data_IF_179652682347
#
_entry.id   IF_179652682347
#
_cell.length_a   1.000
_cell.length_b   1.000
_cell.length_c   1.000
_cell.angle_alpha   90.00
_cell.angle_beta   90.00
_cell.angle_gamma   90.00
#
_symmetry.space_group_name_H-M   'P 1'
#
loop_
_entity.id
_entity.type
_entity.pdbx_description
1 polymer ?
#
# COMPACT_ATOMS: atom_id res chain seq x y z
N UNK A 1 22.11 -34.19 -1.46
CA UNK A 1 22.88 -34.49 -1.88
C UNK A 1 22.76 -34.57 -3.50
N UNK A 2 23.57 -34.05 -4.00
CA UNK A 2 23.22 -34.01 -5.72
C UNK A 2 24.04 -34.94 -6.31
N UNK A 3 24.53 -35.94 -5.72
CA UNK A 3 25.51 -37.23 -6.29
C UNK A 3 24.46 -38.43 -6.27
N UNK A 4 23.92 -38.96 -7.99
CA UNK A 4 23.18 -40.22 -7.82
C UNK A 4 23.93 -41.79 -7.32
N UNK A 5 23.51 -42.35 -7.43
CA UNK A 5 24.13 -43.79 -6.60
C UNK A 5 25.18 -44.21 -7.93
N UNK A 6 25.14 -43.64 -9.20
CA UNK A 6 26.16 -44.03 -10.17
C UNK A 6 27.35 -43.37 -10.38
N UNK A 7 27.18 -41.95 -9.85
CA UNK A 7 28.37 -41.17 -10.02
C UNK A 7 29.45 -41.58 -9.01
N UNK A 8 29.14 -42.41 -7.97
CA UNK A 8 29.82 -42.91 -6.78
C UNK A 8 30.37 -44.31 -7.20
N UNK A 9 29.87 -45.03 -8.17
CA UNK A 9 30.56 -46.44 -9.19
C UNK A 9 31.81 -46.13 -9.44
N UNK A 10 31.69 -44.60 -10.13
CA UNK A 10 32.80 -44.27 -11.04
C UNK A 10 34.27 -43.63 -10.30
N UNK A 11 34.10 -43.66 -9.66
CA UNK A 11 35.03 -43.13 -8.75
C UNK A 11 36.21 -43.85 -7.99
N UNK A 12 37.76 -43.89 -8.89
CA UNK A 12 39.16 -44.58 -8.23
C UNK A 12 38.92 -44.18 -6.95
N UNK A 13 39.34 -44.36 -6.19
CA UNK A 13 39.32 -43.94 -4.25
C UNK A 13 41.03 -44.19 -3.99
N UNK A 14 41.56 -44.70 -5.35
CA UNK A 14 43.30 -44.33 -5.34
C UNK A 14 44.11 -43.62 -6.22
N UNK A 15 43.33 -43.32 -7.29
CA UNK A 15 43.68 -41.94 -8.30
C UNK A 15 43.57 -40.78 -7.81
N UNK A 16 41.82 -40.98 -7.14
CA UNK A 16 40.90 -39.54 -7.02
C UNK A 16 41.13 -39.27 -5.37
N UNK A 17 41.95 -40.08 -4.77
CA UNK A 17 41.91 -39.77 -2.88
C UNK A 17 41.71 -38.31 -2.62
N UNK A 18 42.46 -37.62 -3.18
CA UNK A 18 42.31 -36.10 -2.73
C UNK A 18 41.34 -35.19 -3.19
N UNK A 19 40.69 -35.45 -4.67
CA UNK A 19 39.31 -35.09 -5.15
C UNK A 19 38.05 -36.24 -4.25
N UNK A 20 38.21 -36.92 -3.81
CA UNK A 20 37.25 -37.71 -2.89
C UNK A 20 37.51 -36.15 -1.49
N UNK A 21 38.25 -35.92 -1.02
CA UNK A 21 37.93 -35.21 0.24
C UNK A 21 37.47 -34.01 -0.48
N UNK A 22 37.06 -33.65 -1.21
CA UNK A 22 36.59 -32.30 -1.66
C UNK A 22 34.99 -32.50 -2.01
N UNK A 23 34.17 -32.27 -1.34
CA UNK A 23 32.67 -32.60 -1.62
C UNK A 23 31.99 -30.56 -2.37
N UNK A 24 31.56 -30.75 -3.40
CA UNK A 24 31.05 -29.49 -4.56
C UNK A 24 29.27 -29.92 -3.94
N UNK A 25 29.01 -28.89 -2.70
CA UNK A 25 27.18 -28.61 -2.56
C UNK A 25 26.89 -27.81 -3.61
N UNK A 26 26.00 -28.16 -4.54
CA UNK A 26 25.49 -27.24 -5.32
C UNK A 26 24.18 -26.84 -5.34
N UNK A 27 23.33 -25.61 -5.40
CA UNK A 27 22.44 -25.13 -5.53
C UNK A 27 21.16 -26.07 -6.07
N UNK A 28 19.74 -26.96 -5.39
CA UNK A 28 19.20 -27.54 -6.17
C UNK A 28 18.42 -26.73 -7.00
N UNK A 29 18.51 -25.27 -6.90
CA UNK A 29 17.72 -24.57 -7.97
C UNK A 29 18.40 -23.48 -8.51
N UNK A 30 18.16 -22.74 -9.33
CA UNK A 30 18.52 -21.34 -9.56
C UNK A 30 17.45 -20.17 -8.43
N UNK A 31 18.32 -19.50 -7.98
CA UNK A 31 17.76 -18.52 -6.73
C UNK A 31 18.96 -17.67 -6.21
N UNK A 32 18.77 -17.18 -5.12
CA UNK A 32 19.46 -16.43 -4.26
C UNK A 32 20.01 -16.42 -3.49
N UNK A 33 20.89 -16.70 -2.43
CA UNK A 33 21.29 -17.24 -1.24
C UNK A 33 20.76 -15.77 -0.08
N UNK A 34 20.13 -16.64 0.68
CA UNK A 34 19.10 -15.16 1.27
C UNK A 34 19.64 -15.45 2.86
N UNK A 35 20.64 -16.65 3.19
CA UNK A 35 21.23 -17.10 4.34
C UNK A 35 22.80 -17.86 4.25
N UNK A 36 23.62 -17.43 5.17
CA UNK A 36 24.51 -18.21 4.94
C UNK A 36 25.18 -18.41 6.74
N UNK A 37 25.60 -20.18 7.13
CA UNK A 37 25.18 -20.38 8.80
C UNK A 37 27.03 -21.06 8.81
N UNK A 38 27.54 -21.12 7.86
CA UNK A 38 28.59 -21.80 7.92
C UNK A 38 30.08 -20.82 7.74
N UNK A 39 31.06 -20.94 8.54
CA UNK A 39 32.15 -20.23 8.43
C UNK A 39 33.56 -21.04 7.88
N UNK A 40 34.25 -20.88 7.32
CA UNK A 40 35.42 -21.99 6.75
C UNK A 40 36.11 -22.44 8.30
N UNK A 41 36.90 -23.72 7.77
CA UNK A 41 37.15 -24.57 8.55
C UNK A 41 36.41 -25.00 9.73
N UNK A 42 34.79 -24.51 9.84
CA UNK A 42 33.54 -25.41 10.86
C UNK A 42 33.44 -26.79 10.63
N UNK A 43 33.07 -27.65 11.16
CA UNK A 43 33.37 -28.92 11.37
C UNK A 43 31.25 -28.94 10.65
N UNK A 44 30.88 -29.24 10.00
CA UNK A 44 29.16 -29.13 9.62
C UNK A 44 28.93 -30.79 9.62
N UNK A 45 27.82 -31.55 9.84
CA UNK A 45 27.24 -32.67 10.19
C UNK A 45 26.21 -32.56 8.95
N UNK A 46 24.93 -33.63 8.82
CA UNK A 46 24.14 -34.04 8.06
C UNK A 46 23.05 -32.88 8.28
N UNK A 47 22.37 -32.61 9.62
CA UNK A 47 21.35 -32.05 10.05
C UNK A 47 21.66 -29.92 9.84
N UNK A 48 22.99 -29.97 9.62
CA UNK A 48 23.59 -28.04 9.83
C UNK A 48 23.07 -27.11 8.65
N UNK A 49 22.67 -26.45 8.41
CA UNK A 49 21.88 -25.80 7.45
C UNK A 49 23.07 -24.40 7.25
N UNK A 50 23.90 -24.93 6.12
CA UNK A 50 24.51 -23.91 5.89
C UNK A 50 24.53 -22.79 4.97
N UNK A 51 23.61 -23.23 4.00
CA UNK A 51 23.00 -21.68 3.36
C UNK A 51 21.41 -22.13 2.86
N UNK A 52 20.78 -20.86 2.81
CA UNK A 52 19.59 -20.61 2.43
C UNK A 52 19.28 -20.14 1.04
N UNK A 53 18.50 -21.09 -0.22
CA UNK A 53 18.83 -20.54 -1.16
C UNK A 53 17.05 -20.63 -1.47
N UNK A 54 16.90 -18.87 -1.73
CA UNK A 54 15.38 -18.48 -2.13
C UNK A 54 15.14 -18.44 -3.92
N UNK A 55 14.20 -18.71 -4.19
CA UNK A 55 13.63 -18.24 -5.37
C UNK A 55 12.62 -16.95 -5.15
N UNK A 56 13.24 -15.60 -5.83
CA UNK A 56 12.40 -14.36 -5.66
C UNK A 56 11.79 -13.67 -6.49
N UNK A 57 12.05 -14.34 -7.86
CA UNK A 57 10.91 -13.66 -8.83
C UNK A 57 10.05 -13.84 -8.79
N UNK A 58 9.20 -14.67 -8.04
CA UNK A 58 8.04 -14.34 -7.05
C UNK A 58 7.68 -14.06 -5.81
N UNK A 59 6.90 -12.83 -5.46
CA UNK A 59 6.89 -12.92 -3.89
C UNK A 59 5.47 -13.07 -3.59
N UNK A 60 5.11 -13.48 -2.00
CA UNK A 60 3.69 -13.09 -1.54
C UNK A 60 3.64 -11.96 -0.64
N UNK A 61 2.30 -11.31 -0.54
CA UNK A 61 1.85 -10.21 0.04
C UNK A 61 0.84 -10.94 0.59
N UNK A 62 1.16 -10.67 2.39
CA UNK A 62 -0.01 -11.03 3.22
C UNK A 62 -0.36 -9.68 3.71
N UNK A 63 -1.34 -9.82 3.80
CA UNK A 63 -2.48 -8.80 4.46
C UNK A 63 -3.17 -9.41 5.77
N UNK A 64 -3.29 -8.81 6.80
CA UNK A 64 -4.48 -9.50 7.82
C UNK A 64 -5.24 -7.89 8.07
N UNK A 65 -6.52 -8.65 7.48
CA UNK A 65 -7.67 -7.31 7.00
C UNK A 65 -8.89 -7.64 8.50
N UNK A 66 -8.84 -6.29 8.91
CA UNK A 66 -9.70 -6.44 10.06
C UNK A 66 -11.27 -6.83 9.91
N UNK A 67 -11.95 -6.97 10.48
CA UNK A 67 -13.28 -7.65 10.88
C UNK A 67 -14.24 -6.27 10.14
N UNK A 68 -13.97 -4.84 10.39
CA UNK A 68 -14.69 -4.46 10.00
C UNK A 68 -14.81 -4.07 8.23
N UNK A 69 -13.65 -4.22 7.64
CA UNK A 69 -12.86 -4.24 6.20
C UNK A 69 -13.57 -5.45 5.84
N UNK A 70 -13.84 -6.14 6.36
CA UNK A 70 -14.03 -7.78 5.40
C UNK A 70 -15.11 -7.39 4.20
N UNK A 71 -16.02 -6.66 4.37
CA UNK A 71 -17.32 -6.28 3.60
C UNK A 71 -16.54 -5.92 2.19
N UNK A 72 -15.20 -5.37 2.46
CA UNK A 72 -14.49 -4.41 1.27
C UNK A 72 -14.00 -5.21 -0.16
N UNK A 73 -13.00 -6.87 0.93
CA UNK A 73 -12.43 -7.31 0.03
C UNK A 73 -13.39 -8.36 -1.00
N UNK A 74 -14.76 -8.55 -0.60
CA UNK A 74 -15.73 -8.90 -1.48
C UNK A 74 -15.87 -8.28 -3.25
N UNK A 75 -15.31 -7.01 -3.02
CA UNK A 75 -15.25 -6.04 -4.44
C UNK A 75 -13.76 -6.07 -4.62
N UNK A 76 -12.70 -6.75 -4.21
CA UNK A 76 -11.00 -6.59 -5.02
C UNK A 76 -11.43 -7.30 -6.27
N UNK A 77 -12.52 -8.55 -6.47
CA UNK A 77 -12.11 -9.33 -7.04
C UNK A 77 -11.06 -10.49 -7.24
N UNK A 78 -9.96 -10.77 -8.22
CA UNK A 78 -9.23 -11.42 -8.25
C UNK A 78 -7.87 -10.39 -7.77
N UNK A 79 -8.12 -9.06 -7.81
CA UNK A 79 -6.75 -8.30 -7.47
C UNK A 79 -6.94 -7.43 -6.41
N UNK A 80 -5.24 -7.59 -5.58
CA UNK A 80 -4.77 -6.81 -4.53
C UNK A 80 -3.88 -6.24 -5.07
N UNK A 81 -4.55 -4.32 -4.78
CA UNK A 81 -3.42 -3.34 -5.28
C UNK A 81 -2.77 -3.20 -3.87
N UNK A 82 -1.79 -2.79 -3.85
CA UNK A 82 -0.72 -2.07 -2.79
C UNK A 82 0.69 -1.34 -3.32
N UNK A 83 1.18 -0.13 -2.25
CA UNK A 83 2.16 0.37 -2.58
C UNK A 83 2.97 -0.16 -1.65
N UNK A 84 4.52 0.22 -2.38
CA UNK A 84 5.60 0.16 -1.45
C UNK A 84 6.03 1.53 -1.40
N UNK A 85 6.84 1.17 0.50
CA UNK A 85 6.85 2.91 0.69
C UNK A 85 8.13 3.26 -0.20
N UNK A 86 8.66 2.75 -0.67
CA UNK A 86 9.74 3.35 -1.73
C UNK A 86 9.07 4.15 -3.04
N UNK A 87 7.75 3.65 -3.43
CA UNK A 87 7.75 4.54 -4.71
C UNK A 87 5.93 4.50 -4.37
N UNK A 88 5.69 5.36 -4.99
CA UNK A 88 4.20 5.70 -5.47
C UNK A 88 3.58 4.71 -6.40
N UNK A 89 4.33 3.89 -7.00
CA UNK A 89 3.88 3.29 -7.79
C UNK A 89 2.78 2.01 -7.24
N UNK A 90 1.37 1.65 -7.57
CA UNK A 90 0.70 1.11 -7.50
C UNK A 90 0.79 -0.43 -8.14
N UNK A 91 1.38 -1.33 -7.02
CA UNK A 91 0.99 -2.92 -7.45
C UNK A 91 0.01 -3.36 -7.74
N UNK A 92 0.06 -4.60 -8.41
CA UNK A 92 -1.09 -5.54 -8.56
C UNK A 92 -1.02 -7.04 -8.00
N UNK A 93 -1.34 -7.27 -7.28
CA UNK A 93 -0.69 -8.58 -7.11
C UNK A 93 -2.26 -9.80 -7.33
N UNK A 94 -2.50 -11.17 -7.65
CA UNK A 94 -3.16 -11.89 -8.04
C UNK A 94 -3.60 -12.51 -6.47
N UNK A 95 -4.89 -12.31 -6.14
CA UNK A 95 -5.25 -13.18 -4.67
C UNK A 95 -5.02 -14.64 -5.16
N UNK A 96 -4.51 -15.64 -4.35
CA UNK A 96 -4.69 -16.73 -4.33
C UNK A 96 -5.21 -17.59 -3.11
N UNK A 97 -5.51 -16.89 -1.89
CA UNK A 97 -5.79 -17.45 -0.85
C UNK A 97 -6.68 -16.20 0.02
N UNK A 98 -7.64 -16.30 0.50
CA UNK A 98 -8.87 -15.46 1.50
C UNK A 98 -9.18 -16.41 2.44
N UNK A 99 -8.62 -16.76 4.25
CA UNK A 99 -9.19 -16.87 5.24
C UNK A 99 -10.60 -17.15 5.22
N UNK A 100 -10.92 -18.28 5.54
CA UNK A 100 -12.44 -18.09 6.41
C UNK A 100 -12.73 -18.22 7.63
N UNK A 101 -11.34 -18.23 8.36
CA UNK A 101 -11.59 -18.04 9.96
C UNK A 101 -10.75 -16.57 10.17
N UNK A 102 -11.76 -16.33 11.29
CA UNK A 102 -10.94 -14.62 11.90
C UNK A 102 -10.22 -15.18 13.29
N UNK A 103 -8.79 -14.45 13.48
CA UNK A 103 -7.79 -14.50 14.39
C UNK A 103 -8.54 -14.29 15.58
N UNK A 104 -9.28 -14.52 16.30
CA UNK A 104 -9.48 -14.20 17.66
C UNK A 104 -8.99 -13.05 18.45
N UNK A 105 -7.44 -13.29 18.38
CA UNK A 105 -6.53 -12.35 18.97
C UNK A 105 -6.28 -10.75 17.92
N UNK A 106 -6.26 -10.80 16.85
CA UNK A 106 -5.60 -9.62 16.36
C UNK A 106 -7.26 -9.17 15.41
N UNK A 107 -8.65 -9.94 15.60
CA UNK A 107 -9.67 -9.89 14.81
C UNK A 107 -9.51 -9.27 13.53
N UNK A 108 -8.79 -10.35 12.78
CA UNK A 108 -8.32 -10.21 11.11
C UNK A 108 -8.34 -11.54 10.55
N UNK A 109 -8.33 -11.26 9.39
CA UNK A 109 -8.89 -12.36 8.58
C UNK A 109 -7.47 -12.35 7.21
N UNK A 110 -6.74 -13.28 7.40
CA UNK A 110 -5.82 -13.65 6.23
C UNK A 110 -5.78 -13.78 5.00
N UNK A 111 -5.33 -12.80 4.09
CA UNK A 111 -5.53 -12.50 2.99
C UNK A 111 -4.16 -12.98 2.30
N UNK A 112 -3.82 -13.45 1.20
CA UNK A 112 -2.95 -13.79 0.22
C UNK A 112 -3.02 -13.68 -1.06
N UNK A 113 -1.69 -12.92 -1.79
CA UNK A 113 -1.90 -12.36 -3.00
C UNK A 113 0.13 -12.71 -3.46
N UNK A 114 -0.08 -13.24 -5.21
CA UNK A 114 1.09 -13.54 -6.00
C UNK A 114 1.73 -12.11 -5.79
N UNK A 115 2.66 -11.75 -6.34
CA UNK A 115 3.04 -10.91 -7.72
C UNK A 115 4.48 -11.09 -8.05
N UNK A 116 4.86 -10.61 -9.59
CA UNK A 116 6.07 -11.36 -10.25
C UNK A 116 7.28 -10.02 -10.10
N UNK A 117 8.20 -10.97 -9.72
CA UNK A 117 9.09 -9.64 -9.33
C UNK A 117 10.36 -9.77 -10.21
N UNK A 118 10.44 -9.56 -11.67
CA UNK A 118 11.49 -9.63 -12.41
C UNK A 118 12.72 -9.13 -11.92
N UNK A 119 12.73 -7.62 -11.18
CA UNK A 119 13.77 -6.77 -11.34
C UNK A 119 14.13 -6.96 -9.90
N UNK A 120 13.91 -7.61 -9.09
CA UNK A 120 14.16 -8.05 -7.15
C UNK A 120 14.01 -6.91 -6.63
N UNK A 121 12.66 -5.63 -7.08
CA UNK A 121 13.21 -4.69 -6.06
C UNK A 121 12.57 -4.61 -5.07
N UNK A 122 10.95 -5.29 -4.87
CA UNK A 122 10.79 -5.97 -4.04
C UNK A 122 11.02 -7.02 -3.10
N UNK A 123 11.12 -6.96 -1.93
CA UNK A 123 12.53 -7.49 -1.18
C UNK A 123 10.94 -7.95 -0.28
N UNK A 124 11.48 -9.36 0.37
CA UNK A 124 10.56 -10.50 1.79
C UNK A 124 10.79 -9.49 2.66
N UNK A 125 9.86 -9.33 3.35
CA UNK A 125 9.82 -8.55 5.04
C UNK A 125 9.62 -6.76 4.50
N UNK A 126 9.72 -6.58 3.08
CA UNK A 126 9.04 -5.27 2.90
C UNK A 126 7.12 -5.29 3.43
N UNK A 127 7.00 -3.69 4.60
CA UNK A 127 5.78 -3.79 4.92
C UNK A 127 5.03 -3.03 3.12
N UNK A 128 4.20 -2.99 2.96
CA UNK A 128 2.83 -2.53 2.07
C UNK A 128 2.13 -2.17 2.33
N UNK A 129 1.20 -1.07 1.64
CA UNK A 129 0.14 -0.54 2.16
C UNK A 129 -0.97 -0.87 1.24
N UNK A 130 -2.15 -1.31 1.76
CA UNK A 130 -2.90 -1.76 0.51
C UNK A 130 -3.86 -1.14 0.63
N UNK A 131 -4.36 -0.92 -0.89
CA UNK A 131 -5.77 -0.48 -1.73
C UNK A 131 -7.16 -0.83 -1.10
N UNK A 132 -7.73 -1.26 -0.21
CA UNK A 132 -8.98 -1.36 -0.25
C UNK A 132 -9.62 -0.34 -0.99
N UNK A 133 -11.10 -0.52 -1.80
CA UNK A 133 -12.14 -0.04 -2.00
C UNK A 133 -12.78 0.50 -0.86
N UNK A 134 -13.01 1.71 -1.29
CA UNK A 134 -13.68 2.44 -0.33
C UNK A 134 -15.17 2.81 -1.15
N UNK A 135 -16.02 3.40 0.01
CA UNK A 135 -17.31 3.66 -0.52
C UNK A 135 -17.24 4.34 -1.80
N UNK A 136 -17.92 4.47 -3.13
CA UNK A 136 -18.39 5.19 -4.27
C UNK A 136 -19.13 5.65 -3.97
N UNK A 137 -18.98 7.20 -3.51
CA UNK A 137 -20.20 8.24 -2.92
C UNK A 137 -20.49 9.09 -4.73
N UNK A 138 -21.35 8.72 -4.75
CA UNK A 138 -22.32 9.14 -5.88
C UNK A 138 -23.09 10.65 -5.56
N UNK A 139 -23.34 11.67 -6.35
CA UNK A 139 -24.12 13.20 -6.41
C UNK A 139 -22.97 13.74 -5.32
N UNK A 140 -21.66 13.33 -5.18
CA UNK A 140 -21.50 14.46 -4.20
C UNK A 140 -20.99 15.49 -4.73
N UNK A 141 -21.13 17.00 -4.07
CA UNK A 141 -20.37 18.20 -4.27
C UNK A 141 -18.91 17.87 -3.81
N UNK A 142 -17.83 18.39 -4.17
CA UNK A 142 -16.48 18.26 -4.06
C UNK A 142 -16.09 20.01 -4.23
N UNK A 143 -15.46 20.27 -3.42
CA UNK A 143 -14.02 21.68 -3.58
C UNK A 143 -12.95 21.65 -3.16
N UNK A 144 -12.35 21.64 -3.57
CA UNK A 144 -10.44 22.24 -3.19
C UNK A 144 -10.45 22.79 -1.77
N UNK A 145 -9.51 22.37 -1.05
CA UNK A 145 -9.89 22.74 0.21
C UNK A 145 -9.27 24.14 0.66
N UNK A 146 -8.69 24.68 -0.95
CA UNK A 146 -8.43 26.09 -0.90
C UNK A 146 -9.87 27.30 -1.03
N UNK A 147 -10.80 26.46 -1.06
CA UNK A 147 -12.31 26.92 -1.46
C UNK A 147 -13.52 27.73 -0.39
N UNK A 148 -12.29 26.49 0.56
CA UNK A 148 -13.08 26.38 1.97
C UNK A 148 -12.58 27.53 3.25
N UNK A 149 -13.47 28.81 3.79
CA UNK A 149 -12.81 29.60 4.67
C UNK A 149 -13.15 29.40 6.01
N UNK A 150 -12.45 29.72 6.93
CA UNK A 150 -13.55 29.86 8.37
C UNK A 150 -13.74 30.67 8.72
N UNK A 151 -14.79 31.48 8.89
CA UNK A 151 -15.76 32.87 9.51
C UNK A 151 -16.48 32.14 10.66
N UNK A 152 -16.37 33.09 11.69
CA UNK A 152 -17.19 32.84 12.97
C UNK A 152 -16.96 31.28 13.39
N UNK A 153 -15.83 30.60 13.44
CA UNK A 153 -16.09 29.28 14.04
C UNK A 153 -16.81 28.35 12.70
N UNK A 154 -17.05 28.96 11.10
CA UNK A 154 -17.99 27.99 10.68
C UNK A 154 -17.22 28.35 9.10
N UNK A 155 -17.42 27.20 8.52
CA UNK A 155 -16.82 27.02 7.33
C UNK A 155 -17.80 27.29 6.24
N UNK A 156 -17.31 28.35 5.39
CA UNK A 156 -18.04 29.01 4.38
C UNK A 156 -17.19 28.63 3.24
N UNK A 157 -18.01 29.47 2.18
CA UNK A 157 -17.95 29.41 0.80
C UNK A 157 -17.90 30.54 0.21
N UNK A 158 -17.52 31.18 -0.78
CA UNK A 158 -18.28 32.64 -1.78
C UNK A 158 -18.65 31.93 -2.99
N UNK A 159 -20.16 31.89 -3.21
CA UNK A 159 -20.81 31.49 -4.43
C UNK A 159 -20.83 33.04 -5.25
N UNK A 160 -20.20 33.10 -6.21
CA UNK A 160 -20.72 34.41 -7.38
C UNK A 160 -21.80 33.97 -8.19
N UNK A 161 -22.92 35.20 -7.32
CA UNK A 161 -24.38 35.63 -7.53
C UNK A 161 -24.57 36.22 -8.98
N UNK A 162 -23.46 37.19 -9.04
CA UNK A 162 -23.49 37.92 -10.14
C UNK A 162 -22.20 38.73 -10.69
N UNK A 163 -22.17 39.08 -11.37
CA UNK A 163 -20.63 39.88 -12.11
C UNK A 163 -19.89 40.21 -11.30
N UNK A 164 -19.96 40.97 -10.14
CA UNK A 164 -19.05 41.22 -9.08
C UNK A 164 -19.94 41.21 -7.76
N UNK A 165 -20.70 40.29 -7.79
CA UNK A 165 -21.66 40.05 -6.66
C UNK A 165 -21.82 38.72 -6.19
N UNK A 166 -20.86 38.81 -4.95
CA UNK A 166 -20.52 37.10 -3.90
C UNK A 166 -21.26 37.06 -2.80
N UNK A 167 -21.68 36.01 -2.20
CA UNK A 167 -22.57 35.56 -1.11
C UNK A 167 -21.79 34.54 -0.23
N UNK A 168 -21.74 34.81 1.29
CA UNK A 168 -20.93 34.42 1.76
C UNK A 168 -22.08 33.02 2.31
N UNK A 169 -21.93 31.73 1.38
CA UNK A 169 -22.51 30.82 2.54
C UNK A 169 -22.17 29.71 3.17
N UNK A 170 -22.72 29.24 4.70
CA UNK A 170 -22.31 28.68 4.88
C UNK A 170 -22.45 27.01 4.50
N UNK A 171 -21.23 26.20 4.66
CA UNK A 171 -21.58 24.76 4.37
C UNK A 171 -20.96 23.99 5.33
N UNK A 172 -21.60 22.90 5.57
CA UNK A 172 -21.47 21.38 6.17
C UNK A 172 -20.38 20.77 5.34
N UNK A 173 -18.52 20.83 5.62
CA UNK A 173 -18.11 19.67 4.87
C UNK A 173 -18.18 17.86 5.62
N UNK A 174 -17.49 17.30 4.63
CA UNK A 174 -17.83 16.23 4.78
C UNK A 174 -16.23 15.28 4.85
N UNK A 175 -16.23 14.41 4.42
CA UNK A 175 -14.73 13.23 4.02
C UNK A 175 -13.90 14.31 3.15
N UNK A 176 -12.48 14.04 3.47
CA UNK A 176 -11.22 14.97 2.78
C UNK A 176 -10.56 14.34 2.31
N UNK A 177 -10.05 14.10 1.10
CA UNK A 177 -9.01 13.28 -0.06
C UNK A 177 -8.42 14.25 -0.66
N UNK A 178 -7.11 14.24 -0.26
CA UNK A 178 -6.14 14.81 -1.01
C UNK A 178 -6.39 16.64 -0.34
N UNK A 179 -6.30 17.13 -1.75
CA UNK A 179 -6.85 18.62 -1.78
C UNK A 179 -8.20 18.86 -1.98
N UNK A 180 -9.10 17.84 -1.70
CA UNK A 180 -10.67 18.00 -1.94
C UNK A 180 -11.27 17.54 -0.82
N UNK A 181 -12.37 18.43 -0.29
CA UNK A 181 -13.41 18.36 0.27
C UNK A 181 -14.71 18.11 -0.22
N UNK A 182 -15.23 16.86 1.00
CA UNK A 182 -16.85 16.71 0.50
C UNK A 182 -17.49 17.89 0.78
N UNK A 183 -18.79 18.45 0.12
CA UNK A 183 -19.59 19.64 1.02
C UNK A 183 -20.96 18.69 0.81
N UNK A 184 -21.10 18.02 2.41
CA UNK A 184 -22.73 17.81 2.47
C UNK A 184 -23.58 18.57 2.50
N UNK A 185 -23.70 19.74 2.79
CA UNK A 185 -24.79 20.65 2.70
C UNK A 185 -24.34 21.99 2.70
N UNK A 186 -25.33 22.99 1.87
CA UNK A 186 -24.81 24.59 1.82
C UNK A 186 -24.75 24.68 0.59
N UNK A 187 -24.32 23.80 -0.49
CA UNK A 187 -24.15 23.92 -1.73
C UNK A 187 -25.14 22.74 -2.95
N UNK A 188 -25.59 23.74 -3.74
CA UNK A 188 -26.19 22.96 -5.17
C UNK A 188 -25.26 22.90 -6.52
N UNK A 189 -25.15 21.71 -6.85
CA UNK A 189 -24.72 21.17 -8.45
C UNK A 189 -24.98 22.90 -9.20
N UNK A 190 -23.85 23.53 -9.88
CA UNK A 190 -23.93 24.38 -10.93
C UNK A 190 -23.50 25.75 -9.97
N UNK A 191 -23.99 25.47 -8.74
CA UNK A 191 -23.28 26.59 -8.07
C UNK A 191 -21.93 27.25 -8.40
N UNK A 192 -21.27 28.57 -8.74
CA UNK A 192 -20.09 28.73 -9.27
C UNK A 192 -19.70 29.44 -7.88
N UNK A 193 -18.37 28.68 -7.18
CA UNK A 193 -17.64 28.72 -6.27
C UNK A 193 -16.30 29.45 -6.52
N UNK A 194 -16.02 30.35 -5.52
CA UNK A 194 -14.51 31.36 -5.79
C UNK A 194 -13.84 30.28 -4.99
N UNK A 195 -12.82 29.72 -5.72
CA UNK A 195 -11.45 28.79 -5.76
C UNK A 195 -10.28 29.40 -5.20
N UNK A 196 -10.34 30.96 -5.89
CA UNK A 196 -8.70 31.32 -5.55
C UNK A 196 -9.57 32.92 -5.13
N UNK A 197 -8.47 33.82 -4.51
CA UNK A 197 -9.02 34.54 -3.67
C UNK A 197 -10.04 34.62 -2.59
N UNK A 198 -10.74 33.73 -1.94
CA UNK A 198 -11.58 33.53 -1.31
C UNK A 198 -10.88 34.05 0.12
N UNK A 199 -9.84 34.58 0.40
CA UNK A 199 -9.09 34.66 1.55
C UNK A 199 -9.27 37.14 1.63
N UNK A 200 -9.20 37.17 0.31
CA UNK A 200 -9.23 38.33 0.03
C UNK A 200 -10.99 38.69 0.11
N UNK A 201 -11.92 38.41 -0.31
CA UNK A 201 -12.92 38.12 0.25
C UNK A 201 -13.99 38.26 1.25
N UNK A 202 -13.11 37.52 2.22
CA UNK A 202 -13.13 37.12 3.53
C UNK A 202 -12.73 38.39 4.69
N UNK A 203 -12.09 39.26 3.74
CA UNK A 203 -11.12 40.34 4.65
C UNK A 203 -11.81 40.93 4.01
N UNK A 204 -12.83 41.67 3.06
CA UNK A 204 -13.49 42.41 2.55
C UNK A 204 -14.95 42.38 3.53
N UNK A 205 -15.37 41.33 3.69
CA UNK A 205 -16.45 41.26 4.36
C UNK A 205 -15.97 41.08 6.29
N UNK A 206 -14.92 41.53 6.74
CA UNK A 206 -14.90 41.57 8.33
C UNK A 206 -14.56 43.36 8.17
N UNK A 207 -14.11 43.94 7.34
CA UNK A 207 -13.85 45.16 7.41
C UNK A 207 -15.51 45.94 6.81
N UNK A 208 -16.05 45.20 6.41
CA UNK A 208 -17.59 46.20 6.19
C UNK A 208 -18.48 45.50 7.57
N UNK A 209 -18.03 44.63 8.33
CA UNK A 209 -18.76 44.12 9.96
C UNK A 209 -18.28 44.87 10.64
N UNK A 210 -17.14 46.03 10.90
CA UNK A 210 -16.58 46.91 11.95
C UNK A 210 -17.23 47.73 11.76
N UNK A 211 -17.35 48.00 10.29
CA UNK A 211 -17.87 49.73 9.82
C UNK A 211 -19.43 50.21 10.57
N UNK A 212 -20.27 49.15 10.64
CA UNK A 212 -21.60 49.30 11.45
C UNK A 212 -21.87 49.46 13.05
N UNK A 213 -20.87 49.38 13.67
CA UNK A 213 -21.21 49.82 15.11
C UNK A 213 -20.79 50.45 15.84
N UNK A 214 -21.27 51.71 15.02
CA UNK A 214 -21.01 53.31 16.12
C UNK A 214 -23.02 53.27 15.88
#
# INVERSE_FOLDING_TARGET
LGYQQDDLKSIDPIKEGEMIAHYELRAPFDGTVIGKNVVLAERVGPDTEMFQVADLSTLWVQADIYQKDLPKTRQLGETLRFRSPDSDHLHEARIFYTGDILDPETRTVRLRATIDNPDRHLKPGMFVEIALPGETLSNIVTLPASAIQEVEGHDVVFVQTGLEAFEKRKVKVGMRSGDTVQIRDGLQPGNKVVVVGGFALKSELMKGSISHGH
#
